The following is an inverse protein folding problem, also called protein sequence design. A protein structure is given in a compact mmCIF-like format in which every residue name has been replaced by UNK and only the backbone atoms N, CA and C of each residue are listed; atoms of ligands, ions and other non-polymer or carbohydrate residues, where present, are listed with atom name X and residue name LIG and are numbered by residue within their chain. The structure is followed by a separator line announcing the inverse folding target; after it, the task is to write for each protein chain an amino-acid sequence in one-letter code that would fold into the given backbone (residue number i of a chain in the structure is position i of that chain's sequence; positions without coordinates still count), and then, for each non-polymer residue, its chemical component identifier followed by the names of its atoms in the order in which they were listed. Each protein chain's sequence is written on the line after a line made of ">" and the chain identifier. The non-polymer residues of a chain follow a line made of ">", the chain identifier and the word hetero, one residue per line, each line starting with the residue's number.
data_IF_062624643198
#
_entry.id   IF_062624643198
#
_cell.length_a   1.000
_cell.length_b   1.000
_cell.length_c   1.000
_cell.angle_alpha   90.00
_cell.angle_beta   90.00
_cell.angle_gamma   90.00
#
_symmetry.space_group_name_H-M   'P 1'
#
loop_
_entity.id
_entity.type
_entity.pdbx_description
1 polymer ?
#
# COMPACT_ATOMS: atom_id res chain seq x y z
N UNK A 1 -16.77 -19.68 -19.68
CA UNK A 1 -14.90 -19.19 -19.27
C UNK A 1 -15.12 -20.29 -18.53
N UNK A 2 -13.43 -20.30 -18.47
CA UNK A 2 -13.12 -20.96 -17.83
C UNK A 2 -11.51 -20.56 -16.48
N UNK A 3 -11.74 -20.60 -15.52
CA UNK A 3 -11.29 -20.15 -14.23
C UNK A 3 -10.43 -20.62 -13.53
N UNK A 4 -8.96 -20.46 -13.42
CA UNK A 4 -8.10 -20.82 -12.19
C UNK A 4 -7.59 -20.46 -11.31
N UNK A 5 -7.50 -20.73 -10.25
CA UNK A 5 -6.47 -20.02 -9.35
C UNK A 5 -5.40 -20.48 -8.50
N UNK A 6 -4.57 -19.69 -8.23
CA UNK A 6 -3.42 -20.33 -7.26
C UNK A 6 -3.03 -19.63 -6.02
N UNK A 7 -3.22 -20.22 -4.73
CA UNK A 7 -3.16 -19.55 -3.29
C UNK A 7 -1.46 -19.53 -3.35
N UNK A 8 -0.53 -19.76 -4.01
CA UNK A 8 0.94 -19.93 -4.00
C UNK A 8 1.83 -18.81 -4.34
N UNK A 9 2.48 -18.09 -3.52
CA UNK A 9 2.97 -16.92 -3.46
C UNK A 9 3.63 -16.68 -4.47
N UNK A 10 4.43 -17.71 -5.38
CA UNK A 10 4.95 -17.52 -6.70
C UNK A 10 3.91 -16.79 -7.83
N UNK A 11 2.59 -17.38 -7.51
CA UNK A 11 1.77 -16.47 -8.38
C UNK A 11 1.91 -15.12 -8.82
N UNK A 12 2.28 -14.36 -7.92
CA UNK A 12 1.68 -13.21 -8.13
C UNK A 12 3.18 -12.77 -8.78
N UNK A 13 4.32 -13.47 -9.16
CA UNK A 13 5.31 -12.79 -9.73
C UNK A 13 5.24 -13.60 -11.21
N UNK A 14 4.37 -14.37 -11.59
CA UNK A 14 3.74 -14.55 -12.76
C UNK A 14 4.36 -13.53 -13.80
N UNK A 15 4.89 -14.84 -14.89
CA UNK A 15 5.22 -14.05 -15.82
C UNK A 15 4.67 -14.54 -17.25
N UNK A 16 4.31 -16.00 -17.04
CA UNK A 16 3.67 -16.66 -18.26
C UNK A 16 2.78 -17.82 -17.99
N UNK A 17 1.93 -17.55 -19.26
CA UNK A 17 0.68 -18.64 -18.98
C UNK A 17 0.54 -19.68 -20.52
N UNK A 18 0.62 -20.34 -20.41
CA UNK A 18 0.45 -21.41 -21.87
C UNK A 18 -0.67 -22.50 -21.65
N UNK A 19 -0.84 -23.31 -22.77
CA UNK A 19 -1.20 -24.32 -22.60
C UNK A 19 0.01 -25.55 -22.92
N UNK A 20 -0.22 -26.52 -21.86
CA UNK A 20 1.28 -27.68 -22.12
C UNK A 20 0.50 -28.24 -23.53
N UNK A 21 -0.54 -28.76 -24.01
CA UNK A 21 -0.30 -29.19 -25.21
C UNK A 21 -0.16 -28.36 -26.41
N UNK A 22 -0.04 -27.51 -26.43
CA UNK A 22 0.08 -26.39 -27.43
C UNK A 22 1.32 -25.27 -27.77
N UNK A 23 2.64 -25.76 -27.77
CA UNK A 23 3.57 -25.56 -27.90
C UNK A 23 3.61 -23.64 -28.50
N UNK A 24 2.76 -23.63 -29.52
CA UNK A 24 2.61 -22.28 -31.04
C UNK A 24 2.13 -20.82 -29.90
N UNK A 25 1.91 -21.14 -28.81
CA UNK A 25 1.70 -19.70 -28.23
C UNK A 25 1.46 -19.32 -26.52
N UNK A 26 1.78 -18.42 -26.22
CA UNK A 26 1.36 -17.93 -24.84
C UNK A 26 0.14 -17.37 -24.42
N UNK A 27 -0.65 -17.95 -23.99
CA UNK A 27 -1.87 -17.69 -23.77
C UNK A 27 -2.13 -16.04 -22.60
N UNK A 28 -1.14 -15.69 -21.93
CA UNK A 28 -0.82 -14.72 -21.21
C UNK A 28 0.57 -14.62 -21.10
N UNK A 29 1.34 -13.10 -21.16
CA UNK A 29 2.74 -12.85 -20.86
C UNK A 29 2.68 -11.45 -19.95
N UNK A 30 3.36 -11.53 -19.35
CA UNK A 30 3.86 -10.23 -18.25
C UNK A 30 4.99 -9.20 -18.98
N UNK A 31 4.35 -8.17 -19.79
CA UNK A 31 5.34 -7.47 -20.35
C UNK A 31 6.35 -6.78 -18.96
N UNK A 32 5.48 -6.39 -17.63
CA UNK A 32 6.72 -5.88 -16.88
C UNK A 32 6.36 -6.68 -15.34
N UNK A 33 7.97 -6.97 -14.92
CA UNK A 33 7.42 -8.16 -13.80
C UNK A 33 7.09 -7.38 -12.75
N UNK A 34 7.88 -5.89 -12.64
CA UNK A 34 8.05 -4.86 -11.38
C UNK A 34 6.94 -4.31 -11.01
N UNK A 35 5.85 -4.66 -12.10
CA UNK A 35 4.27 -4.11 -12.05
C UNK A 35 3.28 -4.60 -11.70
N UNK A 36 2.72 -4.71 -10.40
CA UNK A 36 1.93 -5.59 -9.89
C UNK A 36 0.54 -6.02 -10.61
N UNK A 37 0.63 -7.31 -10.03
CA UNK A 37 -0.84 -7.89 -10.95
C UNK A 37 -2.10 -7.00 -11.03
N UNK A 38 -2.71 -6.81 -12.11
CA UNK A 38 -4.41 -5.97 -11.58
C UNK A 38 -5.29 -6.59 -11.36
N UNK A 39 -6.21 -5.62 -10.80
CA UNK A 39 -7.58 -6.61 -9.62
C UNK A 39 -7.78 -6.81 -10.55
N UNK A 40 -9.26 -8.00 -10.46
CA UNK A 40 -9.72 -8.75 -11.37
C UNK A 40 -10.89 -7.51 -11.36
N UNK A 41 -10.92 -7.27 -12.27
CA UNK A 41 -12.45 -6.48 -12.84
C UNK A 41 -13.24 -7.25 -13.52
N UNK A 42 -14.81 -7.04 -13.98
CA UNK A 42 -15.85 -7.78 -14.58
C UNK A 42 -15.45 -7.18 -16.09
N UNK A 43 -14.61 -6.45 -16.10
CA UNK A 43 -13.75 -6.69 -17.86
C UNK A 43 -13.49 -7.39 -18.04
N UNK A 44 -13.76 -8.51 -19.00
CA UNK A 44 -13.75 -9.77 -19.49
C UNK A 44 -12.17 -9.61 -20.12
N UNK A 45 -11.74 -10.44 -20.88
CA UNK A 45 -10.53 -10.83 -20.80
C UNK A 45 -11.03 -10.09 -22.94
N UNK A 46 -9.61 -9.18 -23.51
CA UNK A 46 -9.86 -8.99 -24.87
C UNK A 46 -9.51 -10.61 -25.85
N UNK A 47 -10.58 -10.37 -27.52
CA UNK A 47 -10.93 -11.34 -27.30
C UNK A 47 -10.57 -12.39 -28.22
N UNK A 48 -9.42 -12.83 -27.18
CA UNK A 48 -8.52 -14.38 -27.53
C UNK A 48 -7.37 -15.04 -26.49
N UNK A 49 -6.88 -14.09 -25.49
CA UNK A 49 -6.35 -14.32 -24.75
C UNK A 49 -6.45 -14.45 -23.12
N UNK A 50 -5.96 -15.56 -22.79
CA UNK A 50 -6.57 -15.15 -21.12
C UNK A 50 -5.91 -13.88 -20.31
N UNK A 51 -6.44 -13.53 -19.06
CA UNK A 51 -6.37 -12.18 -18.09
C UNK A 51 -5.74 -12.86 -16.89
N UNK A 52 -4.69 -12.26 -16.12
CA UNK A 52 -4.13 -12.86 -14.96
C UNK A 52 -4.30 -11.94 -14.05
N UNK A 53 -5.27 -11.74 -13.00
CA UNK A 53 -5.48 -10.96 -11.89
C UNK A 53 -5.07 -10.89 -10.62
N UNK A 54 -5.44 -10.40 -9.91
CA UNK A 54 -5.23 -10.85 -8.42
C UNK A 54 -6.92 -10.39 -7.72
N UNK A 55 -7.19 -10.89 -6.64
CA UNK A 55 -8.29 -10.59 -5.59
C UNK A 55 -8.24 -11.69 -4.53
N UNK A 56 -7.43 -10.94 -3.57
CA UNK A 56 -6.87 -11.69 -2.66
C UNK A 56 -5.80 -12.85 -2.46
N UNK A 57 -6.03 -13.51 -4.17
CA UNK A 57 -5.36 -14.39 -4.28
C UNK A 57 -5.24 -14.75 -6.14
N UNK A 58 -3.97 -15.33 -6.92
CA UNK A 58 -4.17 -14.80 -8.10
C UNK A 58 -5.30 -15.95 -8.73
N UNK A 59 -5.47 -14.91 -9.78
CA UNK A 59 -6.58 -16.14 -10.87
C UNK A 59 -6.27 -15.81 -12.23
N UNK A 60 -6.35 -16.35 -13.00
CA UNK A 60 -6.63 -16.61 -14.44
C UNK A 60 -7.92 -16.50 -14.80
N UNK A 61 -8.51 -16.00 -15.78
CA UNK A 61 -9.95 -16.16 -16.21
C UNK A 61 -9.94 -16.18 -17.83
N UNK A 62 -9.83 -17.18 -19.04
CA UNK A 62 -9.55 -17.42 -20.15
C UNK A 62 -11.50 -17.56 -20.11
N UNK A 63 -11.17 -16.84 -21.83
CA UNK A 63 -12.51 -17.27 -22.46
C UNK A 63 -12.02 -18.36 -23.93
N UNK A 64 -13.10 -18.85 -24.16
CA UNK A 64 -12.65 -19.77 -25.17
C UNK A 64 -11.36 -20.76 -25.23
N UNK A 65 -11.45 -21.24 -24.26
CA UNK A 65 -10.24 -22.72 -23.69
C UNK A 65 -10.98 -23.56 -24.90
N UNK A 66 -10.22 -24.56 -25.48
CA UNK A 66 -10.68 -25.75 -26.04
C UNK A 66 -10.91 -27.02 -25.23
N UNK A 67 -11.97 -27.71 -25.02
CA UNK A 67 -11.80 -28.78 -24.35
C UNK A 67 -10.99 -29.33 -24.15
N UNK A 68 -10.15 -29.86 -22.90
CA UNK A 68 -9.09 -30.81 -22.20
C UNK A 68 -7.90 -29.87 -22.08
N UNK A 69 -7.93 -28.59 -22.42
CA UNK A 69 -6.32 -27.75 -22.27
C UNK A 69 -5.89 -27.95 -21.06
N UNK A 70 -4.60 -27.86 -20.70
CA UNK A 70 -3.93 -28.16 -19.41
C UNK A 70 -3.49 -26.88 -19.07
N UNK A 71 -3.67 -25.85 -18.57
CA UNK A 71 -2.89 -24.58 -18.57
C UNK A 71 -2.09 -24.52 -17.54
N UNK A 72 -0.99 -24.32 -17.94
CA UNK A 72 0.60 -24.37 -16.88
C UNK A 72 0.21 -22.59 -16.93
N UNK A 73 1.50 -21.99 -15.36
CA UNK A 73 1.75 -20.80 -15.54
C UNK A 73 3.54 -20.77 -14.71
N UNK A 74 3.66 -20.09 -15.04
CA UNK A 74 4.93 -19.58 -14.42
C UNK A 74 5.70 -18.21 -14.12
N UNK A 75 6.56 -18.53 -13.24
CA UNK A 75 7.27 -17.32 -12.63
C UNK A 75 8.34 -17.60 -12.61
N UNK A 76 8.85 -16.99 -13.40
CA UNK A 76 10.30 -17.26 -13.36
C UNK A 76 10.96 -18.54 -13.56
N UNK A 77 12.06 -19.03 -13.20
CA UNK A 77 11.95 -20.79 -13.11
C UNK A 77 11.25 -21.67 -12.45
N UNK A 78 10.07 -21.17 -11.56
CA UNK A 78 9.15 -21.66 -10.66
C UNK A 78 8.17 -22.20 -11.71
N UNK A 79 7.62 -23.39 -11.15
CA UNK A 79 6.21 -23.82 -11.96
C UNK A 79 4.81 -23.41 -10.69
N UNK A 80 3.87 -22.71 -11.27
CA UNK A 80 2.89 -21.87 -10.82
C UNK A 80 1.78 -23.46 -10.49
N UNK A 81 1.22 -24.10 -10.02
CA UNK A 81 0.16 -24.92 -9.70
C UNK A 81 -0.99 -23.80 -10.04
N UNK A 82 -1.61 -24.13 -10.68
CA UNK A 82 -3.35 -23.60 -10.85
C UNK A 82 -4.31 -24.94 -10.87
N UNK A 83 -5.43 -24.63 -9.82
CA UNK A 83 -6.94 -25.81 -9.32
C UNK A 83 -7.59 -24.73 -10.55
N UNK A 84 -8.44 -25.59 -10.82
CA UNK A 84 -10.01 -25.33 -11.65
C UNK A 84 -11.00 -24.17 -10.38
N UNK A 85 -11.77 -23.18 -10.90
CA UNK A 85 -11.94 -22.19 -9.75
C UNK A 85 -13.23 -21.60 -10.44
N UNK A 86 -13.90 -21.33 -9.76
CA UNK A 86 -15.11 -20.37 -9.94
C UNK A 86 -14.20 -19.07 -10.58
N UNK A 87 -14.76 -18.02 -11.19
CA UNK A 87 -14.53 -16.98 -11.74
C UNK A 87 -14.59 -15.86 -10.77
N UNK A 88 -13.27 -15.07 -10.60
CA UNK A 88 -13.68 -13.70 -9.36
C UNK A 88 -14.74 -13.08 -9.67
N UNK A 89 -15.70 -12.79 -8.80
CA UNK A 89 -16.39 -11.33 -8.79
C UNK A 89 -15.58 -10.19 -8.93
N UNK A 90 -16.56 -9.34 -9.85
CA UNK A 90 -15.83 -8.06 -9.44
C UNK A 90 -15.90 -7.28 -8.05
N UNK A 91 -14.71 -6.99 -7.42
CA UNK A 91 -14.98 -5.90 -6.42
C UNK A 91 -15.94 -5.13 -6.29
N UNK A 92 -16.22 -4.93 -5.25
CA UNK A 92 -17.38 -4.41 -4.65
C UNK A 92 -17.38 -2.88 -5.19
N UNK A 93 -17.35 -1.95 -5.60
CA UNK A 93 -17.60 -0.98 -6.46
C UNK A 93 -17.19 0.45 -4.99
N UNK A 94 -17.70 -0.05 -3.89
CA UNK A 94 -17.14 0.88 -2.61
C UNK A 94 -16.39 0.33 -1.55
N UNK A 95 -15.21 0.74 -1.35
CA UNK A 95 -14.56 0.49 -0.14
C UNK A 95 -13.41 1.44 -0.52
N UNK A 96 -13.43 2.91 0.04
CA UNK A 96 -12.53 3.93 -0.02
C UNK A 96 -11.32 3.46 1.25
N UNK A 97 -10.75 2.84 0.34
CA UNK A 97 -9.45 2.37 1.18
C UNK A 97 -8.39 2.73 1.55
N UNK A 98 -8.38 4.16 1.23
CA UNK A 98 -7.09 5.11 0.97
C UNK A 98 -7.40 6.43 1.92
N UNK A 99 -8.08 6.68 2.26
CA UNK A 99 -8.70 7.81 3.10
C UNK A 99 -8.75 7.80 4.87
N UNK A 100 -8.95 6.63 5.54
CA UNK A 100 -8.54 6.54 6.75
C UNK A 100 -7.05 6.03 7.36
N UNK A 101 -6.28 5.47 6.60
CA UNK A 101 -5.32 5.14 6.64
C UNK A 101 -4.13 6.14 6.72
N UNK A 102 -4.78 7.37 6.42
CA UNK A 102 -3.72 8.13 6.43
C UNK A 102 -4.33 9.33 7.33
N UNK A 103 -5.30 9.52 8.01
CA UNK A 103 -5.92 10.40 8.63
C UNK A 103 -5.53 10.02 10.05
N UNK A 104 -5.79 8.60 10.67
CA UNK A 104 -5.42 8.44 11.81
C UNK A 104 -3.77 8.57 11.87
N UNK A 105 -2.76 8.24 11.65
CA UNK A 105 -1.44 8.93 11.95
C UNK A 105 -1.47 10.08 11.66
N UNK A 106 -2.25 10.77 10.86
CA UNK A 106 -1.66 12.48 10.41
C UNK A 106 -2.83 13.28 12.06
N UNK A 107 -3.75 12.65 12.61
CA UNK A 107 -4.09 13.23 13.47
C UNK A 107 -3.39 12.92 14.93
N UNK A 108 -2.64 12.23 14.95
CA UNK A 108 -2.10 11.47 16.03
C UNK A 108 -0.42 12.23 16.23
N UNK A 109 0.02 12.75 14.68
CA UNK A 109 1.62 13.45 14.84
C UNK A 109 0.95 14.79 15.30
N UNK A 110 -0.06 15.51 14.71
CA UNK A 110 -0.44 16.80 15.26
C UNK A 110 -0.64 17.24 16.20
N UNK A 111 -1.17 15.94 16.99
CA UNK A 111 -1.37 15.51 18.93
C UNK A 111 0.10 15.98 19.49
N UNK A 112 0.99 15.21 19.04
CA UNK A 112 2.09 15.24 19.29
C UNK A 112 2.95 16.58 19.46
N UNK A 113 2.37 17.30 17.97
CA UNK A 113 2.97 18.47 17.96
C UNK A 113 3.10 19.59 18.73
N UNK A 114 1.48 19.65 19.22
CA UNK A 114 1.12 20.40 20.07
C UNK A 114 1.38 20.57 21.67
N UNK A 115 1.61 19.08 22.07
CA UNK A 115 2.09 18.57 23.30
C UNK A 115 3.71 18.85 23.78
N UNK A 116 3.84 18.62 22.63
CA UNK A 116 5.87 19.34 22.45
C UNK A 116 5.57 20.56 22.58
N UNK A 117 5.22 21.30 21.82
CA UNK A 117 5.27 22.68 21.38
C UNK A 117 4.86 23.44 22.71
N UNK A 118 3.46 22.95 23.40
CA UNK A 118 2.61 23.71 24.50
C UNK A 118 3.49 23.28 25.79
N UNK A 119 3.97 22.11 26.40
CA UNK A 119 5.74 21.78 27.02
C UNK A 119 6.68 23.16 27.11
N UNK A 120 7.24 23.15 25.04
CA UNK A 120 8.12 23.91 25.18
C UNK A 120 8.02 24.90 25.61
N UNK A 121 6.89 25.87 25.26
CA UNK A 121 6.23 27.50 25.54
C UNK A 121 6.29 27.50 27.26
N UNK A 122 5.56 26.87 27.90
CA UNK A 122 5.82 26.73 29.46
C UNK A 122 6.85 26.44 29.54
N UNK A 123 7.87 25.93 29.41
CA UNK A 123 9.40 26.45 29.82
C UNK A 123 9.87 27.41 29.83
N UNK A 124 9.73 27.82 28.37
CA UNK A 124 10.75 28.83 28.04
C UNK A 124 9.81 30.51 28.99
N UNK A 125 8.64 30.09 29.13
CA UNK A 125 7.68 31.16 29.92
C UNK A 125 8.28 31.11 31.06
N UNK A 126 8.24 30.00 31.69
CA UNK A 126 8.93 29.91 33.14
C UNK A 126 10.62 30.54 33.22
N UNK A 127 11.33 29.69 32.62
CA UNK A 127 12.76 30.50 32.46
C UNK A 127 12.41 32.12 32.39
N UNK A 128 11.80 32.71 31.20
CA UNK A 128 11.70 34.16 30.94
C UNK A 128 11.33 35.05 32.17
N UNK A 129 10.53 34.00 33.35
CA UNK A 129 9.91 34.57 34.09
C UNK A 129 10.85 34.68 35.26
N UNK A 130 11.77 33.75 35.23
CA UNK A 130 12.50 33.97 36.54
C UNK A 130 14.25 34.55 35.96
N UNK A 131 13.81 34.93 34.66
CA UNK A 131 14.86 36.19 34.25
C UNK A 131 14.90 37.15 34.49
N UNK A 132 13.31 37.90 34.50
CA UNK A 132 12.94 39.00 34.95
C UNK A 132 12.88 39.68 36.16
N UNK A 133 12.99 38.41 36.99
CA UNK A 133 12.84 38.83 38.65
C UNK A 133 14.05 38.76 39.15
N UNK A 134 15.55 38.47 38.78
CA UNK A 134 17.03 38.63 38.41
C UNK A 134 17.39 40.21 38.39
N UNK A 135 16.60 40.88 37.22
CA UNK A 135 17.08 41.87 37.14
C UNK A 135 16.26 43.10 37.87
N UNK A 136 15.52 43.03 38.62
CA UNK A 136 14.83 43.73 39.00
C UNK A 136 15.40 43.56 40.33
N UNK A 137 16.01 42.86 40.93
CA UNK A 137 16.50 42.90 42.34
C UNK A 137 18.01 43.54 42.14
N UNK A 138 18.66 43.92 40.91
CA UNK A 138 19.95 45.07 41.25
C UNK A 138 19.54 46.18 41.53
N UNK A 139 18.51 46.60 40.28
CA UNK A 139 18.69 48.17 40.25
C UNK A 139 17.74 48.74 41.78
N UNK A 140 17.39 47.86 43.09
CA UNK A 140 17.34 48.95 43.80
C UNK A 140 17.61 49.02 45.06
N UNK A 141 19.36 48.74 44.55
CA UNK A 141 20.27 48.63 45.73
C UNK A 141 21.45 49.50 45.67
N UNK A 142 21.36 50.61 44.50
CA UNK A 142 22.08 51.38 44.00
C UNK A 142 21.91 52.69 44.18
N UNK A 143 20.96 53.48 44.53
CA UNK A 143 20.54 54.91 44.32
C UNK A 143 20.06 55.40 45.98
N UNK A 144 21.06 55.02 46.89
CA UNK A 144 21.15 55.62 48.44
C UNK A 144 22.50 55.89 48.73
N UNK A 145 23.45 56.95 48.29
CA UNK A 145 24.30 57.08 48.36
C UNK A 145 25.69 58.22 47.25
N UNK A 146 24.62 59.57 47.51
CA UNK A 146 25.90 60.31 47.17
C UNK A 146 25.51 61.99 47.51
N UNK A 147 26.23 62.99 48.62
CA UNK A 147 26.23 64.08 49.01
C UNK A 147 25.94 65.05 48.08
N UNK A 148 25.67 66.24 48.62
CA UNK A 148 26.42 66.85 49.44
C UNK A 148 25.82 66.88 50.73
#
# INVERSE_FOLDING_TARGET
>A
MDCFRSDGPAAQRASLLYDENNDDGHLWTRTNQDTPLPLCSSSHPPDSSCLVCTNQTVFVVCRNLTKGVKVMMEAGTDQVLLSKSECPEPPPVDAPQSQLAVIIPSILILLIIIIIGGVLAVRLSFIHRNKTQTHTKEESSTMTGMSP
#
